data_IF_625886893970
#
_entry.id   IF_625886893970
#
_cell.length_a   1.000
_cell.length_b   1.000
_cell.length_c   1.000
_cell.angle_alpha   90.00
_cell.angle_beta   90.00
_cell.angle_gamma   90.00
#
_symmetry.space_group_name_H-M   'P 1'
#
loop_
_entity.id
_entity.type
_entity.pdbx_description
1 polymer ?
#
# COMPACT_ATOMS: atom_id res chain seq x y z
N UNK A 1 4.25 3.02 3.76
CA UNK A 1 4.46 0.98 3.65
C UNK A 1 5.95 0.74 4.76
N UNK A 2 5.60 0.46 5.88
CA UNK A 2 6.74 0.44 7.31
C UNK A 2 7.31 -0.89 7.11
N UNK A 3 9.06 -0.98 7.07
CA UNK A 3 9.44 -2.26 6.82
C UNK A 3 9.41 -3.01 7.94
N UNK A 4 9.22 -4.24 7.68
CA UNK A 4 9.38 -5.31 8.71
C UNK A 4 10.50 -5.94 9.19
N UNK A 5 10.50 -6.40 10.31
CA UNK A 5 11.66 -7.07 11.61
C UNK A 5 11.49 -8.11 11.25
N UNK A 6 12.58 -9.29 11.71
CA UNK A 6 12.00 -10.10 12.36
C UNK A 6 12.14 -9.73 13.72
N UNK A 7 11.55 -10.42 14.70
CA UNK A 7 11.53 -9.85 16.46
C UNK A 7 10.79 -11.21 17.21
N UNK A 8 11.18 -11.40 18.34
CA UNK A 8 10.75 -12.14 19.27
C UNK A 8 9.16 -11.95 19.77
N UNK A 9 8.72 -13.04 19.93
CA UNK A 9 7.26 -13.16 20.55
C UNK A 9 6.47 -12.03 21.36
N UNK A 10 7.90 -11.45 22.41
CA UNK A 10 7.80 -10.55 23.36
C UNK A 10 7.59 -8.33 22.75
N UNK A 11 8.22 -9.09 21.09
CA UNK A 11 8.57 -7.67 20.65
C UNK A 11 7.85 -7.20 19.51
N UNK A 12 6.61 -8.47 19.26
CA UNK A 12 5.79 -8.56 17.81
C UNK A 12 5.36 -6.92 17.73
N UNK A 13 4.89 -6.23 18.61
CA UNK A 13 4.25 -5.06 18.96
C UNK A 13 5.46 -3.86 17.74
N UNK A 14 6.63 -4.48 17.47
CA UNK A 14 8.10 -3.82 17.37
C UNK A 14 8.61 -4.39 16.03
N UNK A 15 7.54 -5.50 15.03
CA UNK A 15 8.10 -5.82 14.20
C UNK A 15 7.67 -4.83 12.79
N UNK A 16 6.95 -3.87 12.90
CA UNK A 16 7.11 -2.66 11.73
C UNK A 16 7.24 -1.54 12.48
N UNK A 17 8.06 -0.51 11.79
CA UNK A 17 9.01 0.57 11.68
C UNK A 17 7.35 1.37 12.12
N UNK A 18 7.70 2.35 12.48
CA UNK A 18 6.60 3.37 12.99
C UNK A 18 6.80 4.46 11.82
N UNK A 19 5.53 5.27 11.83
CA UNK A 19 5.60 7.13 11.07
C UNK A 19 6.47 7.57 12.01
N UNK A 20 7.42 8.22 10.82
CA UNK A 20 8.81 9.07 11.18
C UNK A 20 10.05 8.46 11.16
N UNK A 21 10.08 7.20 11.01
CA UNK A 21 10.86 5.93 10.66
C UNK A 21 10.95 5.69 9.53
N UNK A 22 12.16 4.71 8.87
CA UNK A 22 12.29 4.60 7.76
C UNK A 22 11.45 3.54 7.22
N UNK A 23 11.00 3.59 6.03
CA UNK A 23 9.73 3.24 5.02
C UNK A 23 10.08 3.10 3.85
N UNK A 24 9.44 1.58 2.86
CA UNK A 24 9.77 1.60 1.66
C UNK A 24 8.74 2.53 0.81
N UNK A 25 7.54 3.29 1.34
CA UNK A 25 6.94 4.31 1.14
C UNK A 25 6.45 4.85 1.99
N UNK A 26 6.39 6.74 2.15
CA UNK A 26 5.76 7.65 2.83
C UNK A 26 5.79 8.31 1.93
N UNK A 27 4.37 8.86 1.36
CA UNK A 27 4.38 9.49 0.77
C UNK A 27 3.19 10.59 0.80
N UNK A 28 2.96 11.80 0.40
CA UNK A 28 1.92 12.48 0.50
C UNK A 28 1.32 12.22 -0.31
N UNK A 29 0.44 13.44 -0.97
CA UNK A 29 -0.27 13.71 -2.52
C UNK A 29 0.10 14.11 -3.14
N UNK A 30 1.64 15.05 -2.91
CA UNK A 30 1.97 15.58 -3.89
C UNK A 30 3.59 14.65 -4.54
N UNK A 31 4.28 13.43 -3.28
CA UNK A 31 5.18 12.39 -4.16
C UNK A 31 3.81 11.19 -4.74
N UNK A 32 2.76 11.16 -4.55
CA UNK A 32 1.92 10.31 -5.49
C UNK A 32 1.76 10.96 -6.23
N UNK A 33 1.47 11.57 -6.76
CA UNK A 33 1.25 12.57 -7.99
C UNK A 33 2.12 12.54 -9.12
N UNK A 34 3.66 13.53 -7.94
CA UNK A 34 4.69 13.09 -9.03
C UNK A 34 5.42 11.98 -9.46
N UNK A 35 4.58 10.61 -8.80
CA UNK A 35 5.13 8.59 -9.33
C UNK A 35 3.90 9.05 -10.34
N UNK A 36 2.52 8.98 -10.09
CA UNK A 36 1.75 9.34 -11.17
C UNK A 36 2.00 9.73 -12.50
N UNK A 37 2.51 11.07 -12.25
CA UNK A 37 2.97 11.39 -13.68
C UNK A 37 4.43 10.98 -14.23
N UNK A 38 5.99 10.25 -13.68
CA UNK A 38 6.64 9.87 -14.12
C UNK A 38 6.14 8.14 -14.74
N UNK A 39 5.14 7.43 -14.37
CA UNK A 39 5.25 6.60 -14.89
C UNK A 39 4.13 6.73 -16.53
N UNK A 40 3.93 8.40 -16.27
CA UNK A 40 3.36 8.31 -17.68
C UNK A 40 4.39 9.32 -18.65
N UNK A 41 5.20 9.28 -18.39
CA UNK A 41 6.11 10.24 -19.33
C UNK A 41 7.04 9.47 -20.17
N UNK A 42 6.75 7.94 -20.36
CA UNK A 42 6.95 6.98 -20.89
C UNK A 42 9.06 6.79 -20.39
N UNK A 43 9.33 7.56 -20.16
CA UNK A 43 10.78 7.74 -19.25
C UNK A 43 10.76 6.72 -18.00
N UNK A 44 9.92 6.26 -17.80
CA UNK A 44 9.95 5.20 -16.45
C UNK A 44 10.59 3.92 -16.79
N UNK A 45 11.77 3.75 -17.10
CA UNK A 45 12.47 2.72 -17.91
C UNK A 45 12.48 1.20 -16.86
N UNK A 46 12.10 1.41 -15.41
CA UNK A 46 11.52 0.01 -14.74
C UNK A 46 9.67 -0.05 -14.99
N UNK A 47 9.11 0.16 -15.86
CA UNK A 47 8.06 0.10 -15.95
C UNK A 47 7.91 0.85 -18.10
N UNK A 48 9.10 0.32 -18.56
CA UNK A 48 9.04 0.65 -19.90
C UNK A 48 9.75 -0.44 -20.33
N UNK A 49 9.67 -1.54 -21.31
CA UNK A 49 7.63 -2.02 -20.85
C UNK A 49 7.09 -2.21 -19.97
N UNK A 50 6.34 -1.84 -19.97
CA UNK A 50 5.09 -1.92 -18.87
C UNK A 50 5.09 -3.16 -18.02
N UNK A 51 5.10 -3.31 -16.47
CA UNK A 51 4.79 -4.68 -15.79
C UNK A 51 3.66 -4.91 -15.80
N UNK A 52 2.91 -6.39 -15.91
CA UNK A 52 2.11 -7.05 -16.34
C UNK A 52 1.68 -7.33 -14.68
N UNK A 53 0.64 -6.20 -14.14
CA UNK A 53 0.28 -6.93 -12.83
C UNK A 53 -1.41 -6.94 -12.48
N UNK A 54 -1.13 -8.01 -11.16
CA UNK A 54 -2.60 -8.91 -10.55
C UNK A 54 -2.78 -8.38 -9.11
N UNK A 55 -3.68 -7.57 -9.22
CA UNK A 55 -4.29 -7.60 -7.06
C UNK A 55 -5.55 -8.23 -7.03
N UNK A 56 -5.10 -9.47 -6.26
CA UNK A 56 -6.18 -10.16 -6.01
C UNK A 56 -6.16 -9.36 -4.25
N UNK A 57 -7.58 -8.72 -3.99
CA UNK A 57 -8.04 -8.44 -2.57
C UNK A 57 -9.12 -9.51 -2.19
N UNK A 58 -8.98 -9.87 -0.75
CA UNK A 58 -9.50 -10.79 0.01
C UNK A 58 -9.76 -10.35 1.67
N UNK A 59 -10.49 -11.04 2.11
CA UNK A 59 -10.67 -10.80 3.56
C UNK A 59 -11.18 -9.49 3.87
N UNK A 60 -12.02 -8.84 2.83
CA UNK A 60 -12.04 -7.14 2.88
C UNK A 60 -12.64 -7.41 4.32
N UNK A 61 -12.94 -6.24 5.72
CA UNK A 61 -13.69 -5.85 6.49
C UNK A 61 -13.48 -4.72 6.67
N UNK A 62 -14.55 -4.11 6.83
CA UNK A 62 -15.17 -3.17 7.76
C UNK A 62 -14.89 -3.12 9.15
N UNK A 63 -14.03 -2.51 9.26
CA UNK A 63 -13.53 -2.74 11.19
C UNK A 63 -14.35 -1.76 12.00
N UNK A 64 -14.66 -0.31 10.91
CA UNK A 64 -15.50 0.74 11.89
C UNK A 64 -15.74 2.19 11.39
N UNK A 65 -15.95 2.79 11.55
CA UNK A 65 -15.85 4.40 11.25
C UNK A 65 -15.03 5.37 12.24
N UNK A 66 -13.93 6.37 11.58
CA UNK A 66 -13.10 6.99 12.47
C UNK A 66 -13.32 8.38 12.32
N UNK A 67 -13.14 9.67 13.06
CA UNK A 67 -13.56 10.80 12.63
C UNK A 67 -14.90 11.48 12.29
N UNK A 68 -15.91 10.53 12.85
CA UNK A 68 -16.97 11.22 12.91
C UNK A 68 -17.14 11.61 14.48
N UNK A 69 -18.02 13.28 13.92
CA UNK A 69 -18.33 13.57 14.85
C UNK A 69 -19.58 13.82 15.04
N UNK A 70 -19.63 14.47 16.18
CA UNK A 70 -21.21 15.19 16.46
C UNK A 70 -21.80 16.29 15.81
N UNK A 71 -20.91 16.87 15.04
CA UNK A 71 -20.90 17.76 14.32
C UNK A 71 -21.92 17.66 12.50
N UNK A 72 -21.78 16.14 12.86
CA UNK A 72 -22.60 15.39 11.64
C UNK A 72 -21.51 15.36 10.49
N UNK A 73 -20.11 15.34 10.66
CA UNK A 73 -19.48 14.88 9.84
C UNK A 73 -19.32 13.11 9.95
N UNK A 74 -19.48 13.25 8.46
CA UNK A 74 -19.17 11.50 8.18
C UNK A 74 -17.91 11.16 8.08
N UNK A 75 -17.40 10.03 9.23
CA UNK A 75 -15.87 9.63 9.70
C UNK A 75 -15.67 8.78 8.07
N UNK A 76 -14.59 8.75 8.01
CA UNK A 76 -13.53 7.37 7.22
C UNK A 76 -14.17 5.89 7.56
N UNK A 77 -14.20 5.45 6.93
CA UNK A 77 -14.53 3.67 7.14
C UNK A 77 -12.83 3.30 7.54
N UNK A 78 -12.91 2.85 8.70
CA UNK A 78 -11.86 2.02 8.78
C UNK A 78 -11.63 0.26 8.58
N UNK A 79 -10.79 -0.14 7.29
CA UNK A 79 -10.83 -1.18 6.15
C UNK A 79 -9.67 -1.65 5.74
N UNK A 80 -9.59 -3.04 6.62
CA UNK A 80 -8.90 -4.00 6.07
C UNK A 80 -9.06 -4.82 5.17
N UNK A 81 -7.68 -5.33 4.41
CA UNK A 81 -7.61 -6.33 3.70
C UNK A 81 -6.67 -6.95 3.14
N UNK A 82 -7.03 -8.00 2.63
CA UNK A 82 -5.16 -8.94 2.40
C UNK A 82 -5.45 -8.72 0.81
N UNK A 83 -4.19 -8.88 0.35
CA UNK A 83 -3.54 -9.00 -0.77
C UNK A 83 -2.61 -9.33 -1.36
N UNK A 84 -2.73 -10.66 -2.57
CA UNK A 84 -1.95 -10.62 -3.20
C UNK A 84 -1.80 -9.71 -4.60
N UNK A 85 0.05 -9.00 -4.77
CA UNK A 85 0.34 -8.16 -5.92
C UNK A 85 1.35 -9.51 -6.22
N UNK A 86 0.39 -9.83 -7.74
CA UNK A 86 1.63 -10.77 -8.74
C UNK A 86 1.97 -9.93 -9.94
N UNK A 87 3.04 -10.10 -10.27
CA UNK A 87 3.81 -9.14 -10.69
C UNK A 87 5.20 -10.03 -12.27
N UNK A 88 4.89 -10.07 -13.18
CA UNK A 88 5.55 -10.53 -14.10
C UNK A 88 6.15 -9.11 -15.30
N UNK A 89 7.60 -9.25 -15.66
CA UNK A 89 8.16 -8.32 -16.42
C UNK A 89 9.05 -8.78 -17.94
N UNK A 90 9.70 -8.04 -18.10
CA UNK A 90 10.51 -8.31 -19.42
C UNK A 90 10.12 -10.14 -19.86
N UNK A 91 10.72 -11.30 -20.00
CA UNK A 91 10.82 -12.46 -20.39
C UNK A 91 10.66 -13.38 -19.27
N UNK A 92 11.00 -13.39 -18.29
CA UNK A 92 11.10 -13.99 -17.20
C UNK A 92 11.30 -13.59 -15.71
N UNK A 93 10.86 -12.54 -15.64
CA UNK A 93 11.18 -12.09 -14.08
C UNK A 93 9.62 -12.33 -13.77
N UNK A 94 9.50 -12.88 -12.47
CA UNK A 94 8.22 -12.69 -11.39
C UNK A 94 8.43 -12.43 -10.54
N UNK A 95 7.12 -11.62 -9.72
CA UNK A 95 7.44 -11.41 -8.36
C UNK A 95 5.98 -11.77 -7.76
N UNK A 96 5.80 -12.05 -6.81
CA UNK A 96 5.03 -11.90 -5.74
C UNK A 96 4.97 -11.67 -4.43
N UNK A 97 4.18 -10.42 -4.35
CA UNK A 97 3.85 -10.01 -2.62
C UNK A 97 2.24 -10.25 -2.29
N UNK A 98 2.72 -10.33 -0.38
CA UNK A 98 1.59 -11.09 0.00
C UNK A 98 1.95 -9.83 1.15
N UNK A 99 0.46 -9.15 1.31
CA UNK A 99 0.19 -8.48 2.76
C UNK A 99 -1.27 -8.16 3.18
N UNK A 100 -0.98 -7.24 3.73
CA UNK A 100 -2.57 -6.44 4.31
C UNK A 100 -2.35 -5.26 4.21
N UNK A 101 -3.71 -4.47 4.03
CA UNK A 101 -3.79 -2.44 3.61
C UNK A 101 -4.56 -2.71 4.80
N UNK A 102 -4.85 -1.87 5.74
CA UNK A 102 -5.46 -0.78 6.46
C UNK A 102 -5.37 0.49 5.80
N UNK A 103 -6.92 0.82 5.25
CA UNK A 103 -7.15 1.93 4.38
C UNK A 103 -7.66 2.72 5.34
N UNK A 104 -8.44 4.19 5.40
CA UNK A 104 -9.03 4.97 5.71
C UNK A 104 -9.77 5.47 4.47
N UNK A 105 -10.85 4.94 4.38
CA UNK A 105 -11.57 5.01 2.97
C UNK A 105 -12.59 6.55 2.67
N UNK A 106 -12.80 7.65 2.14
CA UNK A 106 -13.88 8.54 2.65
C UNK A 106 -14.81 8.29 1.42
N UNK A 107 -16.39 8.51 1.70
CA UNK A 107 -17.11 8.33 1.12
C UNK A 107 -17.36 10.20 0.33
N UNK A 108 -17.20 10.48 -0.84
CA UNK A 108 -17.33 11.67 -1.57
C UNK A 108 -17.96 11.64 -2.98
N UNK A 109 -18.42 12.22 -3.07
CA UNK A 109 -19.26 12.79 -4.71
C UNK A 109 -19.66 11.19 -5.28
N UNK A 110 -20.43 10.74 -4.24
CA UNK A 110 -20.83 9.41 -4.20
C UNK A 110 -20.20 8.23 -4.57
N UNK A 111 -18.74 8.52 -4.81
CA UNK A 111 -18.02 7.33 -4.98
C UNK A 111 -16.80 7.59 -3.23
N UNK A 112 -16.01 6.63 -3.60
CA UNK A 112 -15.02 6.10 -2.41
C UNK A 112 -13.53 6.54 -2.82
N UNK A 113 -13.13 7.47 -1.75
CA UNK A 113 -11.78 7.89 -1.95
C UNK A 113 -10.17 7.29 -0.95
N UNK A 114 -9.24 6.86 -1.30
CA UNK A 114 -8.24 6.11 -0.09
C UNK A 114 -8.04 7.74 0.50
N UNK A 115 -8.38 8.11 1.43
CA UNK A 115 -7.94 9.27 2.42
C UNK A 115 -6.43 9.06 2.92
N UNK A 116 -5.83 7.42 3.72
CA UNK A 116 -4.88 6.54 4.41
C UNK A 116 -5.26 5.54 3.63
N UNK A 117 -3.72 5.09 3.41
CA UNK A 117 -3.19 3.28 3.49
C UNK A 117 -1.92 3.37 3.91
N UNK A 118 -2.28 2.26 4.79
CA UNK A 118 -0.83 1.52 5.55
C UNK A 118 -0.65 0.49 5.19
N UNK A 119 0.36 -0.42 4.20
CA UNK A 119 0.85 -1.59 3.61
C UNK A 119 1.51 -2.26 4.38
N UNK A 120 1.39 -3.63 4.84
CA UNK A 120 2.16 -4.15 5.48
C UNK A 120 2.35 -5.40 4.94
N UNK A 121 3.47 -5.36 4.76
CA UNK A 121 4.01 -6.90 3.80
C UNK A 121 4.61 -7.62 4.54
N UNK A 122 4.30 -9.07 4.14
CA UNK A 122 4.70 -10.11 4.25
C UNK A 122 6.42 -10.27 4.29
N UNK A 123 7.08 -9.83 4.19
CA UNK A 123 8.79 -9.80 4.02
C UNK A 123 9.45 -8.57 4.70
N UNK A 124 11.02 -9.50 5.01
CA UNK A 124 11.65 -8.51 6.21
C UNK A 124 12.44 -8.13 4.97
N UNK A 125 12.56 -8.72 3.78
CA UNK A 125 14.27 -8.90 2.82
C UNK A 125 13.03 -8.12 1.44
N UNK A 126 13.30 -7.40 0.68
CA UNK A 126 12.42 -7.36 -0.34
C UNK A 126 13.45 -7.83 -1.54
N UNK A 127 13.48 -8.78 -2.23
CA UNK A 127 14.12 -9.57 -2.90
C UNK A 127 13.23 -9.63 -4.59
N UNK A 128 12.66 -8.31 -4.43
CA UNK A 128 12.28 -7.65 -5.97
C UNK A 128 13.46 -6.17 -6.25
N UNK A 129 14.35 -6.28 -7.38
CA UNK A 129 14.98 -5.08 -7.55
C UNK A 129 14.31 -3.98 -7.25
N UNK A 130 13.02 -4.01 -7.36
CA UNK A 130 12.59 -2.39 -7.05
C UNK A 130 10.85 -2.61 -6.77
N UNK A 131 10.07 -1.42 -6.18
CA UNK A 131 8.75 -1.45 -6.09
C UNK A 131 8.16 -0.42 -6.96
N UNK A 132 8.42 -0.79 -8.35
CA UNK A 132 8.23 0.53 -9.41
C UNK A 132 6.34 0.22 -9.41
N UNK A 133 5.66 -0.82 -8.75
CA UNK A 133 4.18 -0.30 -8.83
C UNK A 133 3.27 -0.32 -7.52
N UNK A 134 1.84 0.47 -7.28
CA UNK A 134 1.57 0.57 -6.73
C UNK A 134 0.77 -0.66 -5.97
N UNK A 135 0.59 -0.41 -4.61
CA UNK A 135 -0.52 -1.62 -3.73
C UNK A 135 -1.68 -1.45 -3.22
#
# INVERSE_FOLDING_TARGET
MPIRRTRTRRELSKEFTQPGEMAYFDDDKALLEARVRKIRTGTAWAEDPPSRTRHLITNVRVAGVVGAGDDGVEGDLDVWSNFILYRTRLKSEEMTWVGSRNDKVRRSGGGLLIADRKIYLEQTVILSQNLSNFF
#
